data_IF_737151146377
#
_entry.id   IF_737151146377
#
_cell.length_a   1.000
_cell.length_b   1.000
_cell.length_c   1.000
_cell.angle_alpha   90.00
_cell.angle_beta   90.00
_cell.angle_gamma   90.00
#
_symmetry.space_group_name_H-M   'P 1'
#
loop_
_entity.id
_entity.type
_entity.pdbx_description
1 polymer ?
#
# COMPACT_ATOMS: atom_id res chain seq x y z
N UNK A 1 28.41 7.35 -3.14
CA UNK A 1 27.88 5.70 -3.01
C UNK A 1 27.02 5.34 -2.36
N UNK A 2 27.39 5.93 -1.17
CA UNK A 2 26.48 5.41 0.03
C UNK A 2 24.88 5.37 0.24
N UNK A 3 24.52 6.13 -0.36
CA UNK A 3 22.96 7.14 -0.49
C UNK A 3 22.34 6.89 -1.80
N UNK A 4 23.36 6.31 -2.45
CA UNK A 4 22.82 5.44 -3.82
C UNK A 4 22.13 3.93 -3.55
N UNK A 5 23.03 3.41 -3.01
CA UNK A 5 22.49 2.09 -2.71
C UNK A 5 21.23 1.98 -2.06
N UNK A 6 21.10 2.67 -1.02
CA UNK A 6 19.78 3.06 0.01
C UNK A 6 18.78 3.27 -0.44
N UNK A 7 18.95 4.51 -1.44
CA UNK A 7 17.87 4.19 -2.05
C UNK A 7 17.23 3.18 -3.05
N UNK A 8 18.28 2.24 -4.12
CA UNK A 8 18.04 1.06 -4.85
C UNK A 8 17.58 0.29 -4.01
N UNK A 9 17.90 0.10 -2.40
CA UNK A 9 17.24 -0.54 -1.47
C UNK A 9 16.06 -0.53 -0.84
N UNK A 10 15.48 0.83 -0.80
CA UNK A 10 14.03 1.31 -0.13
C UNK A 10 13.09 0.89 -1.78
N UNK A 11 13.65 1.41 -2.88
CA UNK A 11 12.68 1.12 -4.30
C UNK A 11 12.87 -0.08 -4.26
N UNK A 12 13.29 -1.04 -3.92
CA UNK A 12 13.33 -2.80 -3.83
C UNK A 12 12.24 -3.00 -2.52
N UNK A 13 12.84 -2.77 -1.46
CA UNK A 13 11.53 -2.74 -0.15
C UNK A 13 10.01 -2.51 -0.55
N UNK A 14 10.10 -1.29 -1.46
CA UNK A 14 8.67 -0.85 -1.60
C UNK A 14 8.23 -1.81 -2.74
N UNK A 15 9.14 -2.26 -3.86
CA UNK A 15 8.21 -2.78 -4.62
C UNK A 15 7.69 -4.50 -4.07
N UNK A 16 8.47 -5.29 -3.49
CA UNK A 16 8.60 -6.33 -2.60
C UNK A 16 6.94 -5.85 -1.36
N UNK A 17 6.98 -5.10 -0.76
CA UNK A 17 5.79 -4.50 -0.26
C UNK A 17 4.70 -4.34 -1.11
N UNK A 18 4.19 -3.62 -2.16
CA UNK A 18 3.68 -3.28 -3.07
C UNK A 18 2.79 -5.04 -3.51
N UNK A 19 4.05 -5.88 -3.97
CA UNK A 19 3.69 -7.02 -4.26
C UNK A 19 3.08 -7.93 -3.58
N UNK A 20 3.57 -7.94 -2.15
CA UNK A 20 2.94 -8.80 -0.55
C UNK A 20 1.74 -8.22 -0.49
N UNK A 21 1.15 -7.15 -0.49
CA UNK A 21 0.62 -6.42 0.07
C UNK A 21 -0.91 -7.10 -0.81
N UNK A 22 -0.64 -7.10 -2.23
CA UNK A 22 -1.41 -7.80 -2.86
C UNK A 22 -2.30 -8.83 -2.39
N UNK A 23 -1.33 -10.27 -1.84
CA UNK A 23 -1.83 -11.09 -1.49
C UNK A 23 -2.49 -11.32 -0.17
N UNK A 24 -2.49 -10.11 0.58
CA UNK A 24 -2.83 -9.72 1.55
C UNK A 24 -4.16 -8.87 1.80
N UNK A 25 -4.53 -8.43 0.76
CA UNK A 25 -5.72 -7.20 0.12
C UNK A 25 -6.93 -8.69 -0.02
N UNK A 26 -6.26 -9.37 -1.34
CA UNK A 26 -6.59 -10.95 -1.86
C UNK A 26 -7.15 -11.54 -0.11
N UNK A 27 -6.44 -11.76 0.26
CA UNK A 27 -6.85 -13.00 1.76
C UNK A 27 -8.11 -12.26 2.39
N UNK A 28 -8.18 -11.18 2.74
CA UNK A 28 -9.19 -10.05 3.16
C UNK A 28 -10.50 -10.39 2.16
N UNK A 29 -10.37 -9.93 0.95
CA UNK A 29 -11.53 -9.78 -0.07
C UNK A 29 -12.20 -11.49 -0.12
N UNK A 30 -11.27 -12.25 0.07
CA UNK A 30 -11.85 -13.76 -0.40
C UNK A 30 -12.29 -14.39 0.86
N UNK A 31 -11.61 -14.04 2.21
CA UNK A 31 -11.78 -15.00 3.48
C UNK A 31 -13.16 -15.70 4.01
N UNK A 32 -14.07 -14.86 2.78
CA UNK A 32 -15.87 -14.58 3.32
C UNK A 32 -16.08 -15.31 2.24
N UNK A 33 -15.72 -15.50 0.99
CA UNK A 33 -16.53 -15.29 0.08
C UNK A 33 -15.91 -16.95 -0.52
N UNK A 34 -17.44 -18.20 -0.73
CA UNK A 34 -16.87 -19.73 -1.54
C UNK A 34 -17.10 -19.43 -2.78
N UNK A 35 -16.03 -19.40 -3.51
CA UNK A 35 -15.98 -19.36 -4.87
C UNK A 35 -14.55 -19.23 -5.16
N UNK A 36 -14.73 -20.18 -6.63
CA UNK A 36 -13.39 -20.38 -7.54
C UNK A 36 -13.08 -18.76 -8.50
N UNK A 37 -11.85 -18.25 -7.94
CA UNK A 37 -11.34 -17.41 -8.13
C UNK A 37 -11.03 -17.51 -10.17
N UNK A 38 -11.99 -16.77 -11.07
CA UNK A 38 -12.19 -17.41 -12.27
C UNK A 38 -11.02 -16.52 -13.19
N UNK A 39 -10.42 -15.88 -12.66
CA UNK A 39 -9.35 -15.41 -13.34
C UNK A 39 -7.63 -15.20 -12.87
N UNK A 40 -6.78 -16.06 -13.60
CA UNK A 40 -5.92 -16.58 -13.52
C UNK A 40 -4.92 -15.49 -13.81
N UNK A 41 -5.23 -14.85 -14.67
CA UNK A 41 -4.39 -13.32 -15.25
C UNK A 41 -4.12 -12.17 -14.35
N UNK A 42 -5.01 -12.44 -13.82
CA UNK A 42 -5.52 -10.93 -12.53
C UNK A 42 -4.44 -11.06 -11.38
N UNK A 43 -4.00 -12.66 -11.54
CA UNK A 43 -3.21 -12.94 -10.57
C UNK A 43 -1.84 -12.21 -10.66
N UNK A 44 -1.54 -12.28 -11.54
CA UNK A 44 0.12 -12.24 -12.33
C UNK A 44 0.06 -10.60 -12.55
N UNK A 45 -0.82 -9.96 -12.99
CA UNK A 45 -0.85 -8.52 -13.20
C UNK A 45 -0.85 -7.59 -12.21
N UNK A 46 -1.60 -8.09 -11.42
CA UNK A 46 -2.32 -7.54 -10.46
C UNK A 46 -1.21 -6.87 -9.31
N UNK A 47 -0.52 -7.75 -8.71
CA UNK A 47 0.34 -8.44 -7.88
C UNK A 47 1.84 -6.76 -8.01
N UNK A 48 1.96 -6.92 -9.92
CA UNK A 48 2.70 -5.79 -10.04
C UNK A 48 2.22 -4.47 -10.20
N UNK A 49 1.05 -4.35 -10.28
CA UNK A 49 0.50 -2.91 -10.69
C UNK A 49 0.92 -2.68 -9.44
N UNK A 50 0.43 -3.20 -8.10
CA UNK A 50 0.65 -2.95 -6.96
C UNK A 50 1.95 -2.76 -6.27
N UNK A 51 3.00 -3.53 -6.89
CA UNK A 51 4.31 -3.35 -6.69
C UNK A 51 4.71 -1.45 -7.22
N UNK A 52 4.32 -1.60 -8.66
CA UNK A 52 4.44 -0.45 -8.84
C UNK A 52 3.87 0.84 -8.41
N UNK A 53 2.43 0.77 -7.80
CA UNK A 53 1.84 1.82 -7.18
C UNK A 53 2.68 2.14 -5.40
N UNK A 54 3.68 0.91 -4.95
CA UNK A 54 4.09 1.16 -3.55
C UNK A 54 5.59 1.88 -4.17
N UNK A 55 6.32 1.99 -5.13
CA UNK A 55 7.31 2.38 -6.16
C UNK A 55 6.72 4.06 -5.65
N UNK A 56 5.73 3.95 -6.50
CA UNK A 56 5.47 5.58 -7.00
C UNK A 56 5.20 6.28 -5.63
N UNK A 57 4.67 5.35 -4.80
CA UNK A 57 4.15 6.10 -3.20
C UNK A 57 5.44 6.73 -2.80
N UNK A 58 6.70 5.92 -3.05
CA UNK A 58 7.95 6.22 -2.19
C UNK A 58 8.32 7.52 -3.02
N UNK A 59 8.81 7.02 -4.05
CA UNK A 59 9.26 8.17 -4.91
C UNK A 59 8.20 10.12 -4.32
N UNK A 60 7.08 9.76 -4.74
CA UNK A 60 6.10 10.55 -4.35
C UNK A 60 6.34 11.10 -2.67
N UNK A 61 6.51 10.63 -1.64
CA UNK A 61 6.94 10.89 -0.41
C UNK A 61 8.64 11.54 0.04
N UNK A 62 9.39 10.65 -0.89
CA UNK A 62 10.53 11.34 -0.50
C UNK A 62 10.98 12.58 -1.57
N UNK A 63 10.07 12.77 -2.50
CA UNK A 63 10.10 14.48 -3.26
C UNK A 63 9.28 15.06 -2.42
N UNK A 64 7.85 14.96 -1.63
CA UNK A 64 7.38 15.98 -0.84
C UNK A 64 8.33 16.04 0.56
N UNK A 65 8.88 15.14 0.74
CA UNK A 65 9.33 15.25 2.75
C UNK A 65 11.01 15.48 2.24
N UNK A 66 11.55 15.87 0.69
CA UNK A 66 13.11 16.08 0.73
C UNK A 66 13.97 16.48 1.61
N UNK A 67 13.23 17.59 2.39
CA UNK A 67 13.71 18.62 3.41
C UNK A 67 13.72 17.48 4.88
N UNK A 68 12.78 16.58 5.33
CA UNK A 68 13.48 15.85 6.63
C UNK A 68 14.60 14.43 5.88
N UNK A 69 14.33 13.74 4.55
CA UNK A 69 15.44 13.10 3.80
C UNK A 69 16.77 13.66 3.91
N UNK A 70 16.88 15.19 4.11
CA UNK A 70 18.04 16.03 3.84
C UNK A 70 19.26 16.06 5.20
N UNK A 71 18.39 16.33 6.41
CA UNK A 71 18.58 16.08 7.66
C UNK A 71 19.67 15.44 8.57
N UNK A 72 19.56 14.00 7.97
CA UNK A 72 20.49 13.39 8.59
C UNK A 72 19.94 12.01 7.91
N UNK A 73 20.59 11.34 7.88
CA UNK A 73 21.33 9.94 6.85
C UNK A 73 20.15 9.25 7.61
N UNK A 74 20.45 9.22 9.17
CA UNK A 74 19.60 8.52 9.92
C UNK A 74 17.78 9.21 9.84
N UNK A 75 17.71 9.44 10.14
CA UNK A 75 16.76 10.45 9.87
C UNK A 75 15.92 9.70 8.54
N UNK A 76 16.51 10.24 7.34
CA UNK A 76 16.16 9.38 6.00
C UNK A 76 15.52 7.94 5.82
N UNK A 77 16.54 7.40 6.63
CA UNK A 77 16.40 5.94 7.36
C UNK A 77 15.56 5.82 8.19
N UNK A 78 14.73 6.39 8.77
CA UNK A 78 13.92 6.25 9.78
C UNK A 78 12.54 7.00 9.37
N UNK A 79 12.41 7.90 8.56
CA UNK A 79 11.67 8.11 7.83
C UNK A 79 10.90 6.85 6.92
N UNK A 80 11.48 6.80 6.24
CA UNK A 80 10.95 6.21 4.88
C UNK A 80 10.87 4.29 5.68
N UNK A 81 11.12 3.92 7.08
CA UNK A 81 10.90 2.58 7.47
C UNK A 81 9.65 3.08 7.75
N UNK A 82 9.50 3.93 9.02
CA UNK A 82 7.82 4.32 9.67
C UNK A 82 6.53 4.86 7.90
N UNK A 83 7.32 5.09 7.29
CA UNK A 83 6.23 5.90 6.32
C UNK A 83 5.70 4.35 5.76
N UNK A 84 6.95 3.26 5.37
CA UNK A 84 6.52 2.32 4.62
C UNK A 84 5.62 1.25 5.42
N UNK A 85 5.77 1.55 6.93
CA UNK A 85 4.94 0.40 7.74
C UNK A 85 3.82 1.14 8.02
N UNK A 86 3.69 2.43 8.33
CA UNK A 86 2.36 2.75 8.43
C UNK A 86 1.46 2.94 7.39
N UNK A 87 1.58 2.82 5.71
CA UNK A 87 1.21 2.59 4.55
C UNK A 87 0.92 1.28 4.85
N UNK A 88 1.41 0.45 5.07
CA UNK A 88 1.33 -0.75 5.21
C UNK A 88 0.16 -1.65 6.17
N UNK A 89 -0.03 -0.88 7.05
CA UNK A 89 -0.67 -1.07 8.35
C UNK A 89 -2.15 -0.45 8.10
N UNK A 90 -2.03 0.70 7.30
CA UNK A 90 -3.20 1.64 6.85
C UNK A 90 -3.96 1.21 5.90
N UNK A 91 -3.06 0.41 4.89
CA UNK A 91 -3.69 -1.00 3.86
C UNK A 91 -4.48 -1.88 4.11
N UNK A 92 -3.90 -2.61 5.01
CA UNK A 92 -4.33 -3.73 5.60
C UNK A 92 -5.58 -3.69 7.03
N UNK A 93 -5.73 -2.21 7.46
CA UNK A 93 -6.83 -2.06 8.12
C UNK A 93 -8.05 -1.62 7.11
N UNK A 94 -7.78 -0.90 6.22
CA UNK A 94 -8.72 -0.20 5.27
C UNK A 94 -9.28 -1.85 4.00
N UNK A 95 -8.05 -2.67 4.00
CA UNK A 95 -8.52 -4.15 3.44
C UNK A 95 -9.72 -4.16 3.89
N UNK A 96 -9.43 -4.88 5.38
CA UNK A 96 -9.96 -5.39 6.25
C UNK A 96 -11.89 -4.87 6.77
N UNK A 97 -11.51 -3.64 6.89
CA UNK A 97 -13.06 -2.68 7.22
C UNK A 97 -13.99 -2.65 5.73
N UNK A 98 -13.10 -2.53 4.25
CA UNK A 98 -13.54 -2.57 3.17
C UNK A 98 -14.70 -3.93 2.87
N UNK A 99 -13.54 -4.99 3.12
CA UNK A 99 -13.68 -6.12 3.02
C UNK A 99 -15.31 -6.64 3.97
N UNK A 100 -15.27 -6.48 5.30
CA UNK A 100 -16.48 -6.56 6.00
C UNK A 100 -17.57 -5.61 5.18
N UNK A 101 -17.79 -4.81 4.75
CA UNK A 101 -18.89 -4.02 4.56
C UNK A 101 -19.26 -4.13 3.32
N UNK A 102 -18.63 -4.53 2.19
CA UNK A 102 -18.79 -5.56 0.95
C UNK A 102 -19.22 -6.99 1.48
N UNK A 103 -19.38 -7.67 2.66
CA UNK A 103 -19.32 -8.56 2.34
C UNK A 103 -21.27 -8.51 3.39
N UNK A 104 -21.41 -7.80 4.28
CA UNK A 104 -22.48 -7.51 4.64
C UNK A 104 -23.72 -6.90 3.35
N UNK A 105 -23.42 -6.59 2.40
CA UNK A 105 -23.83 -5.96 1.25
C UNK A 105 -24.72 -6.90 0.40
N UNK A 106 -23.61 -8.26 0.43
CA UNK A 106 -24.12 -9.50 -0.50
C UNK A 106 -24.73 -10.15 0.07
N UNK A 107 -26.23 -10.21 -0.36
CA UNK A 107 -26.83 -11.29 -0.02
C UNK A 107 -26.77 -12.98 -0.29
N UNK A 108 -26.38 -13.03 -1.38
CA UNK A 108 -26.56 -14.22 -1.96
C UNK A 108 -25.03 -14.84 -3.15
N UNK A 109 -24.39 -15.78 -2.91
CA UNK A 109 -23.61 -17.03 -3.30
C UNK A 109 -23.47 -16.67 -4.85
N UNK A 110 -22.36 -15.35 -5.53
CA UNK A 110 -22.24 -15.16 -6.84
C UNK A 110 -20.62 -15.20 -7.09
N UNK A 111 -20.49 -15.32 -8.35
CA UNK A 111 -19.14 -15.83 -8.92
C UNK A 111 -18.60 -14.26 -8.74
N UNK A 112 -17.56 -14.41 -7.71
CA UNK A 112 -16.20 -13.34 -7.78
C UNK A 112 -15.36 -12.69 -8.65
N UNK A 113 -16.03 -11.70 -9.20
CA UNK A 113 -15.12 -10.62 -9.78
C UNK A 113 -14.74 -10.25 -8.92
N UNK A 114 -13.64 -9.31 -8.93
CA UNK A 114 -12.42 -8.43 -8.29
C UNK A 114 -12.73 -7.51 -8.85
N UNK A 115 -13.26 -6.72 -7.85
CA UNK A 115 -13.60 -4.91 -8.65
C UNK A 115 -12.79 -4.25 -8.10
N UNK A 116 -12.58 -3.44 -9.28
CA UNK A 116 -11.51 -2.96 -9.04
C UNK A 116 -11.44 -1.74 -8.61
N UNK A 117 -12.59 -1.43 -8.76
CA UNK A 117 -12.79 -0.14 -7.64
C UNK A 117 -12.34 -0.24 -5.99
N UNK A 118 -12.80 -1.47 -5.61
CA UNK A 118 -12.51 -1.88 -4.11
C UNK A 118 -11.34 -1.40 -3.94
N UNK A 119 -10.41 -2.27 -5.41
CA UNK A 119 -8.97 -2.61 -5.06
C UNK A 119 -8.39 -0.98 -4.97
N UNK A 120 -8.94 0.06 -6.09
CA UNK A 120 -8.50 1.08 -6.24
C UNK A 120 -8.56 1.79 -4.83
N UNK A 121 -9.55 1.42 -4.18
CA UNK A 121 -9.67 2.92 -3.32
C UNK A 121 -8.84 1.86 -1.84
N UNK A 122 -9.01 0.87 -1.67
CA UNK A 122 -7.90 0.23 -0.89
C UNK A 122 -6.80 0.86 -0.61
N UNK A 123 -6.25 1.16 -2.09
CA UNK A 123 -4.62 1.23 -2.26
C UNK A 123 -4.60 2.91 -1.86
N UNK A 124 -5.17 3.52 -2.65
CA UNK A 124 -5.80 5.15 -2.75
C UNK A 124 -5.88 6.02 -1.12
N UNK A 125 -6.55 4.99 -0.66
CA UNK A 125 -7.21 5.74 0.82
C UNK A 125 -5.66 5.52 2.11
N UNK A 126 -5.17 4.41 1.59
CA UNK A 126 -3.89 4.47 2.92
C UNK A 126 -3.32 5.31 2.53
N UNK A 127 -2.49 5.80 0.97
CA UNK A 127 -1.55 6.23 0.35
C UNK A 127 -2.27 7.96 0.68
N UNK A 128 -3.13 8.27 0.53
CA UNK A 128 -3.24 10.02 0.97
C UNK A 128 -4.07 9.77 2.44
N UNK A 129 -4.30 9.18 3.41
CA UNK A 129 -3.98 9.39 5.06
C UNK A 129 -2.27 9.41 5.64
N UNK A 130 -1.66 8.19 4.84
CA UNK A 130 -0.28 8.12 4.93
C UNK A 130 0.40 9.38 4.79
N UNK A 131 -0.33 10.10 4.07
CA UNK A 131 0.73 11.54 2.74
C UNK A 131 0.19 12.74 4.23
N UNK A 132 -1.42 12.79 4.23
CA UNK A 132 -1.70 13.88 5.59
C UNK A 132 -0.93 13.51 6.88
N UNK A 133 -1.30 12.17 7.41
CA UNK A 133 -0.61 12.10 8.37
C UNK A 133 0.71 12.74 8.69
N UNK A 134 1.72 12.09 7.82
CA UNK A 134 2.78 12.66 7.81
C UNK A 134 3.64 14.28 7.50
N UNK A 135 2.22 14.61 6.68
CA UNK A 135 2.10 16.27 6.32
C UNK A 135 2.11 16.49 7.68
N UNK A 136 0.75 16.04 8.53
CA UNK A 136 0.37 16.94 9.91
C UNK A 136 1.74 16.61 10.66
N UNK A 137 2.23 15.41 11.19
CA UNK A 137 3.65 15.20 11.51
C UNK A 137 4.92 16.29 11.23
N UNK A 138 4.59 16.61 10.16
CA UNK A 138 5.62 17.96 9.56
C UNK A 138 5.40 19.07 10.18
N UNK A 139 4.13 19.36 10.36
CA UNK A 139 3.80 20.87 10.64
C UNK A 139 4.54 21.29 12.24
N UNK A 140 4.57 19.98 13.09
CA UNK A 140 4.75 19.72 14.03
C UNK A 140 6.36 19.76 14.47
N UNK A 141 7.41 18.95 13.55
CA UNK A 141 9.37 18.91 13.67
C UNK A 141 9.75 20.02 12.97
N UNK A 142 8.85 20.76 12.26
CA UNK A 142 9.34 22.18 11.55
C UNK A 142 10.05 23.22 13.26
#
# INVERSE_FOLDING_TARGET
>A
MKNKMVKVAFCLLYLFAGYHSWSKVMQYYLSDRQGIVGDMHSYFIAPLIAAFFWLLIYLFSTYFFRRFSLASFAKYLFFNIIFLAANYLILTGVAKISSYYYNTALNQVQLVHVNNQFLFLVYIIPAILTLLIFAGVRKKWQ
#
